data_IF_587842918515
#
_entry.id   IF_587842918515
#
_cell.length_a   1.000
_cell.length_b   1.000
_cell.length_c   1.000
_cell.angle_alpha   90.00
_cell.angle_beta   90.00
_cell.angle_gamma   90.00
#
_symmetry.space_group_name_H-M   'P 1'
#
loop_
_entity.id
_entity.type
_entity.pdbx_description
1 polymer ?
#
# COMPACT_ATOMS: atom_id res chain seq x y z
N UNK A 1 2.52 -1.02 -10.16
CA UNK A 1 2.48 -2.11 -10.41
C UNK A 1 1.40 -2.85 -11.74
N UNK A 2 0.74 -1.84 -11.63
CA UNK A 2 -0.49 -2.77 -12.75
C UNK A 2 -0.14 -2.37 -13.98
N UNK A 3 0.70 -1.63 -14.37
CA UNK A 3 1.55 -2.06 -15.65
C UNK A 3 2.85 -3.05 -15.82
N UNK A 4 2.85 -3.46 -15.08
CA UNK A 4 3.73 -4.99 -14.81
C UNK A 4 3.60 -5.78 -15.11
N UNK A 5 1.83 -5.80 -14.25
CA UNK A 5 1.10 -7.14 -14.27
C UNK A 5 0.18 -7.49 -15.43
N UNK A 6 0.39 -6.02 -15.95
CA UNK A 6 -0.49 -6.37 -17.34
C UNK A 6 0.62 -6.89 -18.44
N UNK A 7 1.91 -6.56 -18.59
CA UNK A 7 2.66 -6.89 -19.24
C UNK A 7 3.23 -8.28 -18.72
N UNK A 8 3.68 -8.75 -17.51
CA UNK A 8 3.75 -10.14 -17.38
C UNK A 8 2.43 -11.31 -17.59
N UNK A 9 1.29 -10.94 -18.04
CA UNK A 9 0.11 -11.33 -18.34
C UNK A 9 -0.69 -11.95 -17.56
N UNK A 10 -0.29 -11.43 -15.80
CA UNK A 10 -0.88 -11.80 -14.61
C UNK A 10 -2.04 -10.60 -14.39
N UNK A 11 -3.34 -11.44 -15.13
CA UNK A 11 -4.18 -10.51 -14.50
C UNK A 11 -5.19 -10.79 -13.41
N UNK A 12 -4.65 -12.34 -12.71
CA UNK A 12 -5.15 -12.93 -11.81
C UNK A 12 -4.86 -11.88 -10.28
N UNK A 13 -4.16 -11.16 -10.47
CA UNK A 13 -3.46 -10.11 -9.65
C UNK A 13 -4.09 -8.75 -9.86
N UNK A 14 -4.52 -7.93 -11.28
CA UNK A 14 -5.31 -7.07 -10.88
C UNK A 14 -6.71 -7.29 -11.04
N UNK A 15 -7.19 -6.98 -9.64
CA UNK A 15 -8.17 -7.40 -8.79
C UNK A 15 -8.91 -5.81 -8.94
N UNK A 16 -10.46 -5.95 -8.39
CA UNK A 16 -10.86 -4.82 -8.62
C UNK A 16 -10.59 -3.47 -7.39
N UNK A 17 -10.30 -4.47 -6.58
CA UNK A 17 -9.51 -3.79 -5.43
C UNK A 17 -8.22 -3.04 -5.70
N UNK A 18 -7.01 -3.75 -6.14
CA UNK A 18 -6.05 -3.28 -6.94
C UNK A 18 -6.25 -2.22 -7.82
N UNK A 19 -6.87 -1.88 -8.75
CA UNK A 19 -7.34 -0.65 -9.42
C UNK A 19 -7.81 0.03 -9.28
N UNK A 20 -9.14 0.01 -7.81
CA UNK A 20 -9.82 1.16 -7.06
C UNK A 20 -9.17 1.70 -6.35
N UNK A 21 -8.35 0.90 -5.25
CA UNK A 21 -7.03 1.42 -4.31
C UNK A 21 -6.10 2.55 -5.19
N UNK A 22 -5.65 1.74 -6.41
CA UNK A 22 -4.27 2.79 -7.11
C UNK A 22 -4.87 3.93 -7.58
N UNK A 23 -5.81 4.10 -8.36
CA UNK A 23 -6.32 4.96 -8.63
C UNK A 23 -6.69 5.73 -7.92
N UNK A 24 -7.90 5.33 -6.78
CA UNK A 24 -8.26 6.46 -5.76
C UNK A 24 -6.77 6.99 -5.11
N UNK A 25 -6.04 6.71 -4.67
CA UNK A 25 -5.20 6.58 -3.75
C UNK A 25 -3.87 8.13 -4.46
N UNK A 26 -3.65 7.62 -6.23
CA UNK A 26 -3.62 9.13 -6.57
C UNK A 26 -4.34 9.95 -6.80
N UNK A 27 -5.62 10.17 -6.53
CA UNK A 27 -6.46 11.11 -6.90
C UNK A 27 -6.54 11.83 -5.82
N UNK A 28 -6.71 11.66 -4.49
CA UNK A 28 -6.34 11.60 -3.54
C UNK A 28 -5.06 12.59 -2.71
N UNK A 29 -3.63 11.88 -3.21
CA UNK A 29 -2.72 12.41 -3.17
C UNK A 29 -2.67 13.60 -3.88
N UNK A 30 -3.24 13.48 -5.26
CA UNK A 30 -2.75 15.13 -5.58
C UNK A 30 -3.95 16.28 -5.17
N UNK A 31 -5.03 15.97 -4.62
CA UNK A 31 -6.00 16.69 -3.62
C UNK A 31 -5.59 17.25 -2.77
N UNK A 32 -4.88 16.15 -1.79
CA UNK A 32 -4.08 16.90 -0.14
C UNK A 32 -3.27 17.63 -0.75
N UNK A 33 -1.93 17.19 -1.88
CA UNK A 33 -1.12 17.98 -2.28
C UNK A 33 -1.37 19.45 -2.27
N UNK A 34 -2.20 19.45 -3.32
CA UNK A 34 -2.44 20.68 -3.66
C UNK A 34 -3.65 21.52 -2.96
N UNK A 35 -4.51 21.55 -1.88
CA UNK A 35 -5.41 22.10 -1.08
C UNK A 35 -4.59 21.95 0.41
N UNK A 36 -4.39 20.63 1.21
CA UNK A 36 -3.67 21.05 1.85
C UNK A 36 -2.17 20.22 2.47
N UNK A 37 -1.76 21.11 1.59
CA UNK A 37 0.24 20.75 1.85
C UNK A 37 0.63 20.01 3.84
N UNK A 38 0.30 19.10 4.06
CA UNK A 38 0.69 18.66 5.55
C UNK A 38 -0.01 18.35 6.30
N UNK A 39 0.40 18.19 7.73
CA UNK A 39 -0.51 17.82 8.62
C UNK A 39 -0.90 16.37 8.81
N UNK A 40 -2.00 16.37 9.67
CA UNK A 40 -2.59 14.56 9.49
C UNK A 40 -2.38 14.15 8.52
N UNK A 41 -2.70 14.54 7.56
CA UNK A 41 -2.52 13.62 6.22
C UNK A 41 -1.17 12.87 5.55
N UNK A 42 0.05 13.89 6.42
CA UNK A 42 1.31 13.36 6.03
C UNK A 42 1.97 11.97 6.66
N UNK A 43 1.30 12.00 7.94
CA UNK A 43 1.58 10.78 8.72
C UNK A 43 0.55 9.29 7.60
N UNK A 44 -0.33 9.69 7.02
CA UNK A 44 -0.92 8.50 6.39
C UNK A 44 0.08 8.10 5.06
N UNK A 45 0.79 9.02 4.80
CA UNK A 45 1.99 8.92 3.47
C UNK A 45 3.53 8.34 3.77
N UNK A 46 3.76 8.31 5.00
CA UNK A 46 5.34 8.63 5.95
C UNK A 46 4.48 6.85 5.87
N UNK A 47 3.67 6.22 6.92
CA UNK A 47 3.25 5.01 7.07
C UNK A 47 3.05 4.24 5.98
N UNK A 48 2.24 4.60 4.90
CA UNK A 48 2.35 4.01 3.44
C UNK A 48 3.69 3.36 3.15
N UNK A 49 4.45 4.52 2.61
CA UNK A 49 5.55 4.65 2.35
C UNK A 49 6.16 3.62 2.89
N UNK A 50 6.83 3.46 4.26
CA UNK A 50 7.23 2.34 5.23
C UNK A 50 6.84 0.88 5.11
N UNK A 51 5.51 0.95 5.26
CA UNK A 51 5.04 -0.92 4.59
C UNK A 51 5.16 -1.12 3.53
N UNK A 52 4.78 0.04 2.30
CA UNK A 52 5.64 -0.53 0.56
C UNK A 52 6.91 -0.64 0.39
N UNK A 53 7.95 0.07 1.26
CA UNK A 53 9.51 -0.06 1.16
C UNK A 53 9.76 -1.69 1.62
N UNK A 54 9.25 -2.59 2.28
CA UNK A 54 8.80 -3.71 2.87
C UNK A 54 8.20 -4.57 2.22
N UNK A 55 7.06 -4.17 1.29
CA UNK A 55 6.04 -4.47 0.09
C UNK A 55 7.05 -5.27 -0.89
N UNK A 56 7.99 -3.79 -1.12
CA UNK A 56 8.38 -4.11 -2.59
C UNK A 56 9.51 -4.61 -2.35
N UNK A 57 10.32 -4.56 -2.07
CA UNK A 57 11.35 -5.30 -0.91
C UNK A 57 11.19 -6.86 -1.49
N UNK A 58 9.88 -7.23 -0.54
CA UNK A 58 9.52 -9.00 -0.92
C UNK A 58 9.33 -9.22 -2.88
N UNK A 59 9.00 -8.46 -3.36
CA UNK A 59 8.60 -8.57 -4.42
C UNK A 59 10.01 -8.79 -5.48
N UNK A 60 10.76 -7.94 -4.92
CA UNK A 60 12.20 -7.35 -5.54
C UNK A 60 12.82 -9.36 -5.32
N UNK A 61 13.13 -9.90 -4.15
CA UNK A 61 13.47 -10.60 -3.89
C UNK A 61 12.37 -12.20 -4.62
N UNK A 62 11.44 -11.89 -4.89
CA UNK A 62 10.52 -12.85 -5.29
C UNK A 62 10.81 -12.98 -6.97
N UNK A 63 11.59 -11.96 -7.15
CA UNK A 63 11.76 -11.90 -8.96
C UNK A 63 13.56 -12.23 -9.24
N UNK A 64 14.49 -12.17 -8.31
CA UNK A 64 15.75 -12.49 -8.21
C UNK A 64 15.65 -14.40 -7.72
N UNK A 65 14.90 -14.47 -6.48
CA UNK A 65 14.81 -15.92 -6.22
C UNK A 65 13.71 -16.51 -6.47
N UNK A 66 13.40 -16.88 -7.38
CA UNK A 66 11.83 -17.55 -7.33
C UNK A 66 11.29 -18.95 -6.73
N UNK A 67 12.50 -19.49 -6.18
CA UNK A 67 11.96 -20.39 -4.99
C UNK A 67 12.49 -20.12 -3.87
N UNK A 68 12.62 -18.71 -3.47
CA UNK A 68 12.52 -18.31 -2.24
C UNK A 68 10.82 -17.60 -2.17
N UNK A 69 10.17 -17.37 -3.49
CA UNK A 69 8.93 -16.93 -3.73
C UNK A 69 7.46 -17.48 -3.26
N UNK A 70 8.09 -18.57 -4.15
CA UNK A 70 7.05 -19.70 -4.09
C UNK A 70 6.16 -20.16 -2.88
N UNK A 71 6.99 -20.20 -1.96
CA UNK A 71 6.58 -20.72 -0.25
C UNK A 71 7.28 -19.60 0.60
N UNK A 72 7.36 -18.48 0.11
CA UNK A 72 7.84 -17.69 0.64
C UNK A 72 6.31 -17.77 1.96
N UNK A 73 7.00 -18.04 3.53
CA UNK A 73 6.10 -18.53 4.41
C UNK A 73 6.26 -16.74 5.11
N UNK A 74 6.81 -16.15 5.13
CA UNK A 74 6.49 -14.93 5.63
C UNK A 74 5.70 -13.71 4.61
N UNK A 75 4.89 -14.31 3.86
CA UNK A 75 4.39 -13.50 3.20
C UNK A 75 2.97 -12.81 3.60
N UNK A 76 2.73 -14.02 4.76
CA UNK A 76 1.42 -13.73 5.66
C UNK A 76 1.80 -12.44 6.39
N UNK A 77 2.97 -12.10 7.24
CA UNK A 77 3.57 -10.87 8.03
C UNK A 77 3.35 -9.49 7.02
N UNK A 78 3.70 -9.88 6.04
CA UNK A 78 3.92 -8.76 5.19
C UNK A 78 2.23 -8.40 4.94
N UNK A 79 1.41 -9.06 4.70
CA UNK A 79 -0.12 -8.92 4.92
C UNK A 79 -0.64 -8.59 5.89
N UNK A 80 -0.61 -9.18 7.26
CA UNK A 80 -1.00 -8.46 8.45
C UNK A 80 -0.19 -7.09 8.81
N UNK A 81 1.16 -7.01 8.18
CA UNK A 81 1.71 -5.60 8.66
C UNK A 81 0.64 -4.51 7.84
N UNK A 82 0.29 -4.55 6.91
CA UNK A 82 -0.79 -3.77 5.78
C UNK A 82 -2.05 -3.72 6.56
N UNK A 83 -2.42 -4.87 6.95
CA UNK A 83 -3.80 -4.65 8.08
C UNK A 83 -3.48 -3.85 9.46
N UNK A 84 -2.59 -4.07 10.12
CA UNK A 84 -1.94 -3.23 11.21
C UNK A 84 -1.94 -1.78 10.84
N UNK A 85 -1.23 -1.71 9.24
CA UNK A 85 -1.22 -0.21 8.83
C UNK A 85 -2.66 0.53 8.60
N UNK A 86 -3.37 -0.05 7.93
CA UNK A 86 -4.74 0.09 7.89
C UNK A 86 -5.80 0.58 9.45
N UNK A 87 -5.31 -0.12 10.41
CA UNK A 87 -6.11 -0.20 11.42
C UNK A 87 -5.31 1.55 12.33
N UNK A 88 -4.06 1.37 12.18
CA UNK A 88 -3.32 2.67 12.85
C UNK A 88 -3.99 3.79 12.15
N UNK A 89 -3.87 3.76 10.83
CA UNK A 89 -4.42 4.52 9.86
C UNK A 89 -5.78 4.91 10.28
N UNK A 90 -6.60 4.06 10.41
CA UNK A 90 -8.29 4.13 11.12
C UNK A 90 -8.12 5.36 12.17
N UNK A 91 -7.41 4.57 12.91
CA UNK A 91 -7.77 5.23 14.84
C UNK A 91 -6.84 6.52 14.44
N UNK A 92 -5.94 6.88 14.13
CA UNK A 92 -4.99 8.35 13.59
C UNK A 92 -6.32 9.30 12.89
N UNK A 93 -7.29 8.62 12.15
CA UNK A 93 -8.48 9.66 11.45
C UNK A 93 -9.39 9.78 12.60
N UNK A 94 -9.83 8.56 13.41
CA UNK A 94 -11.03 8.78 14.15
C UNK A 94 -10.71 9.65 15.34
N UNK A 95 -9.25 10.39 15.51
CA UNK A 95 -9.18 11.17 16.42
C UNK A 95 -9.44 12.71 15.95
N UNK A 96 -9.40 12.57 14.67
CA UNK A 96 -9.93 14.00 14.20
C UNK A 96 -11.26 14.39 14.63
N UNK A 97 -12.40 13.01 14.28
CA UNK A 97 -13.66 13.08 14.72
C UNK A 97 -14.24 13.27 16.49
N UNK A 98 -13.15 13.11 16.99
CA UNK A 98 -13.19 13.58 18.56
C UNK A 98 -12.64 14.96 18.91
N UNK A 99 -11.51 15.12 18.53
CA UNK A 99 -10.89 16.25 18.03
C UNK A 99 -10.57 17.13 16.97
N UNK A 100 -11.63 18.39 16.09
CA UNK A 100 -11.57 18.87 15.11
C UNK A 100 -10.89 19.99 15.06
#
# INVERSE_FOLDING_TARGET
DTIFFVLRKKTRQISFLHVYHHTGMVIIGWLSTKFIPGGHGAFLGLANCSVHAVLYSHYLVTILYPELGRNAWWKKYITQMQMVQFGMLSWHWLQLVFQP
#
